data_IF_944691894148
#
_entry.id   IF_944691894148
#
_cell.length_a   1.000
_cell.length_b   1.000
_cell.length_c   1.000
_cell.angle_alpha   90.00
_cell.angle_beta   90.00
_cell.angle_gamma   90.00
#
_symmetry.space_group_name_H-M   'P 1'
#
loop_
_entity.id
_entity.type
_entity.pdbx_description
1 polymer ?
#
# COMPACT_ATOMS: atom_id res chain seq x y z
N UNK A 1 12.56 23.14 13.57
CA UNK A 1 11.69 21.54 13.49
C UNK A 1 10.85 22.19 12.21
N UNK A 2 11.15 20.89 11.18
CA UNK A 2 10.62 21.68 9.95
C UNK A 2 9.01 21.49 10.24
N UNK A 3 8.03 21.73 9.29
CA UNK A 3 6.50 21.80 8.75
C UNK A 3 6.57 20.52 8.37
N UNK A 4 7.59 19.41 7.67
CA UNK A 4 7.54 18.61 7.11
C UNK A 4 7.40 17.24 8.06
N UNK A 5 8.09 17.49 9.12
CA UNK A 5 8.45 16.71 10.31
C UNK A 5 7.38 16.80 10.99
N UNK A 6 7.07 18.13 11.50
CA UNK A 6 5.46 18.27 12.02
C UNK A 6 4.33 17.44 11.55
N UNK A 7 4.05 17.40 10.72
CA UNK A 7 3.53 16.54 9.73
C UNK A 7 3.12 15.26 9.58
N UNK A 8 4.36 14.68 9.41
CA UNK A 8 4.65 13.28 9.79
C UNK A 8 4.51 12.99 10.81
N UNK A 9 4.81 13.18 11.77
CA UNK A 9 4.78 12.69 13.55
C UNK A 9 3.05 13.04 13.85
N UNK A 10 2.13 14.33 12.65
CA UNK A 10 0.71 14.08 12.97
C UNK A 10 0.29 12.50 12.59
N UNK A 11 0.79 12.52 11.74
CA UNK A 11 0.63 11.04 10.92
C UNK A 11 0.63 9.63 11.48
N UNK A 12 2.28 10.02 12.44
CA UNK A 12 2.66 8.60 13.16
C UNK A 12 2.00 8.85 13.98
N UNK A 13 1.48 9.43 15.00
CA UNK A 13 1.02 9.42 16.37
C UNK A 13 -0.03 8.71 16.53
N UNK A 14 -0.66 8.34 15.11
CA UNK A 14 -2.00 7.14 15.21
C UNK A 14 -1.70 5.97 14.25
N UNK A 15 -0.26 5.15 15.09
CA UNK A 15 0.15 3.81 14.26
C UNK A 15 -1.03 2.72 14.10
N UNK A 16 -1.85 2.59 14.87
CA UNK A 16 -3.04 1.60 14.50
C UNK A 16 -4.02 2.21 13.14
N UNK A 17 -3.80 3.32 13.10
CA UNK A 17 -5.14 3.64 12.16
C UNK A 17 -4.36 3.49 10.50
N UNK A 18 -2.51 4.23 10.84
CA UNK A 18 -2.31 3.67 9.47
C UNK A 18 -1.60 2.15 9.82
N UNK A 19 -1.41 1.48 10.43
CA UNK A 19 -1.43 -0.27 9.90
C UNK A 19 -2.02 -0.60 9.21
N UNK A 20 -3.78 -0.50 9.94
CA UNK A 20 -5.35 -0.84 9.58
C UNK A 20 -5.33 -0.76 7.87
N UNK A 21 -5.02 0.60 7.53
CA UNK A 21 -4.83 1.02 6.02
C UNK A 21 -3.53 0.23 5.27
N UNK A 22 -2.55 0.32 6.04
CA UNK A 22 -1.00 -0.40 5.13
C UNK A 22 -2.12 -2.56 5.10
N UNK A 23 -2.83 -2.63 6.06
CA UNK A 23 -3.29 -4.02 5.72
C UNK A 23 -4.37 -4.19 4.37
N UNK A 24 -4.95 -3.38 4.71
CA UNK A 24 -5.93 -3.22 3.93
C UNK A 24 -5.51 -2.76 2.44
N UNK A 25 -4.23 -2.01 1.93
CA UNK A 25 -3.67 -1.99 1.20
C UNK A 25 -2.58 -3.31 0.59
N UNK A 26 -2.40 -3.77 1.51
CA UNK A 26 -2.06 -5.66 0.96
C UNK A 26 -3.09 -6.64 0.74
N UNK A 27 -4.27 -6.59 1.61
CA UNK A 27 -4.89 -7.45 1.05
C UNK A 27 -5.66 -7.02 -0.25
N UNK A 28 -5.55 -5.87 -0.63
CA UNK A 28 -6.06 -5.78 -2.12
C UNK A 28 -5.11 -5.78 -3.18
N UNK A 29 -3.40 -5.79 -2.95
CA UNK A 29 -2.47 -5.84 -3.58
C UNK A 29 -2.40 -7.49 -3.93
N UNK A 30 -2.91 -8.02 -2.76
CA UNK A 30 -2.86 -9.99 -3.07
C UNK A 30 -4.32 -10.59 -3.03
N UNK A 31 -5.24 -9.92 -3.15
CA UNK A 31 -6.18 -10.47 -3.75
C UNK A 31 -6.32 -9.98 -5.21
N UNK A 32 -6.13 -9.00 -5.67
CA UNK A 32 -5.45 -8.86 -7.11
C UNK A 32 -4.46 -9.43 -7.58
N UNK A 33 -3.00 -9.84 -6.92
CA UNK A 33 -2.46 -10.73 -7.62
C UNK A 33 -3.21 -12.60 -7.24
N UNK A 34 -3.80 -12.93 -6.01
CA UNK A 34 -4.04 -13.86 -6.17
C UNK A 34 -5.36 -14.22 -7.88
N UNK A 35 -5.80 -13.16 -7.55
CA UNK A 35 -6.86 -13.01 -9.46
C UNK A 35 -5.62 -13.05 -10.79
N UNK A 36 -5.08 -12.58 -10.54
CA UNK A 36 -3.88 -12.47 -11.84
C UNK A 36 -3.65 -14.21 -11.87
N UNK A 37 -2.85 -15.07 -11.17
CA UNK A 37 -2.52 -16.24 -10.79
C UNK A 37 -3.43 -17.35 -11.41
N UNK A 38 -5.10 -17.05 -10.84
CA UNK A 38 -5.94 -18.45 -10.46
C UNK A 38 -6.52 -17.80 -12.16
N UNK A 39 -6.56 -16.67 -12.39
CA UNK A 39 -7.29 -16.42 -14.14
C UNK A 39 -6.86 -17.74 -14.99
N UNK A 40 -7.87 -18.42 -15.59
CA UNK A 40 -7.98 -19.09 -16.63
C UNK A 40 -6.88 -18.79 -18.32
N UNK A 41 -6.49 -19.70 -18.67
CA UNK A 41 -5.30 -18.90 -19.16
C UNK A 41 -6.36 -18.92 -20.77
N UNK A 42 -7.95 -18.99 -21.38
CA UNK A 42 -8.38 -18.83 -21.94
C UNK A 42 -9.53 -18.43 -22.11
N UNK A 43 -9.64 -16.17 -22.22
CA UNK A 43 -10.81 -15.81 -22.53
C UNK A 43 -10.48 -15.58 -24.30
N UNK A 44 -11.64 -16.42 -25.00
CA UNK A 44 -11.95 -16.43 -26.10
C UNK A 44 -12.17 -14.72 -26.57
N UNK A 45 -12.63 -14.17 -25.81
CA UNK A 45 -12.77 -12.61 -26.02
C UNK A 45 -11.43 -12.05 -25.54
N UNK A 46 -10.99 -11.59 -26.72
CA UNK A 46 -9.23 -10.44 -26.29
C UNK A 46 -9.86 -9.15 -25.65
N UNK A 47 -10.83 -8.69 -25.92
CA UNK A 47 -11.35 -7.44 -25.08
C UNK A 47 -11.75 -7.30 -23.53
N UNK A 48 -12.18 -8.71 -23.16
CA UNK A 48 -12.70 -9.13 -21.58
C UNK A 48 -11.42 -9.47 -20.99
N UNK A 49 -10.37 -10.22 -21.41
CA UNK A 49 -9.04 -10.65 -20.98
C UNK A 49 -8.09 -9.38 -20.88
N UNK A 50 -8.73 -8.08 -21.60
CA UNK A 50 -7.73 -6.98 -21.44
C UNK A 50 -8.23 -6.04 -20.22
N UNK A 51 -9.68 -5.92 -20.28
CA UNK A 51 -9.95 -5.20 -18.97
C UNK A 51 -10.05 -5.96 -17.60
N UNK A 52 -10.30 -7.01 -17.79
CA UNK A 52 -9.50 -8.03 -16.14
C UNK A 52 -8.07 -7.96 -16.44
N UNK A 53 -7.31 -7.88 -16.75
CA UNK A 53 -6.11 -7.66 -16.65
C UNK A 53 -5.82 -6.18 -16.19
N UNK A 54 -6.16 -5.46 -16.64
CA UNK A 54 -6.04 -3.97 -16.45
C UNK A 54 -6.73 -4.05 -15.08
N UNK A 55 -7.88 -4.28 -14.68
CA UNK A 55 -8.73 -4.26 -13.42
C UNK A 55 -7.18 -4.67 -12.08
N UNK A 56 -7.22 -6.18 -12.58
CA UNK A 56 -6.02 -6.84 -11.88
C UNK A 56 -4.71 -6.13 -11.14
N UNK A 57 -4.55 -5.42 -12.22
CA UNK A 57 -3.14 -4.64 -12.82
C UNK A 57 -3.49 -3.52 -11.52
N UNK A 58 -4.75 -2.58 -11.58
CA UNK A 58 -5.19 -1.54 -11.16
C UNK A 58 -5.30 -1.76 -9.27
N UNK A 59 -5.64 -2.99 -9.03
CA UNK A 59 -5.92 -3.39 -7.98
C UNK A 59 -4.35 -3.75 -7.33
N UNK A 60 -3.66 -4.25 -8.15
CA UNK A 60 -2.38 -4.73 -7.48
C UNK A 60 -1.48 -3.12 -6.89
N UNK A 61 -1.79 -2.45 -8.17
CA UNK A 61 -0.76 -0.99 -8.16
C UNK A 61 -1.26 0.16 -7.28
N UNK A 62 -2.83 0.13 -7.28
CA UNK A 62 -3.50 0.98 -6.13
C UNK A 62 -3.12 0.19 -4.46
N UNK A 63 -3.16 -1.07 -4.67
CA UNK A 63 -3.35 -1.65 -3.15
C UNK A 63 -1.84 -1.62 -2.53
N UNK A 64 -1.07 -1.66 -3.50
CA UNK A 64 0.73 -1.62 -3.49
C UNK A 64 1.40 -0.62 -3.15
N UNK A 65 0.55 0.76 -3.64
CA UNK A 65 0.65 2.05 -3.88
C UNK A 65 0.23 2.43 -2.09
N UNK A 66 -0.69 2.57 -1.70
CA UNK A 66 -1.75 2.49 -0.53
C UNK A 66 -1.04 1.70 0.58
N UNK A 67 -0.38 0.50 0.56
CA UNK A 67 0.45 -0.30 1.50
C UNK A 67 1.94 0.72 1.62
N UNK A 68 2.75 0.71 0.07
CA UNK A 68 3.53 0.88 0.62
C UNK A 68 3.73 2.79 1.40
N UNK A 69 3.11 3.68 0.75
CA UNK A 69 3.01 4.76 1.53
C UNK A 69 2.61 4.71 3.30
N UNK A 70 2.00 4.06 3.65
CA UNK A 70 1.53 4.00 5.14
C UNK A 70 2.49 2.94 5.60
N UNK A 71 3.51 2.22 4.94
CA UNK A 71 4.56 1.79 5.36
C UNK A 71 5.73 2.56 5.39
N UNK A 72 5.78 3.43 4.23
CA UNK A 72 7.04 4.54 4.59
C UNK A 72 6.38 5.84 5.61
N UNK A 73 5.11 6.04 5.51
CA UNK A 73 4.57 6.91 6.92
C UNK A 73 5.01 6.36 8.69
N UNK A 74 4.94 5.09 8.43
CA UNK A 74 5.43 4.08 9.84
C UNK A 74 7.13 4.25 10.17
N UNK A 75 7.96 3.72 8.99
CA UNK A 75 9.48 3.42 8.87
C UNK A 75 9.62 5.10 9.47
N UNK A 76 9.19 6.29 8.88
CA UNK A 76 9.94 7.24 8.58
C UNK A 76 9.35 7.73 10.47
N UNK A 77 8.26 7.74 10.93
CA UNK A 77 8.22 7.64 11.88
C UNK A 77 8.62 7.06 13.13
N UNK A 78 8.89 5.84 13.22
CA UNK A 78 9.99 5.28 13.78
C UNK A 78 11.28 5.62 13.56
N UNK A 79 11.79 6.25 12.58
CA UNK A 79 13.00 6.59 12.60
C UNK A 79 13.69 7.88 12.94
N UNK A 80 12.51 9.30 12.71
CA UNK A 80 12.51 10.16 13.62
C UNK A 80 13.03 9.96 14.90
N UNK A 81 11.76 9.24 15.89
CA UNK A 81 11.86 9.00 17.01
C UNK A 81 13.51 8.21 17.69
N UNK A 82 13.77 7.05 16.68
CA UNK A 82 15.13 6.54 16.64
C UNK A 82 16.38 7.83 17.04
N UNK A 83 16.17 8.93 15.88
CA UNK A 83 17.56 9.61 15.51
C UNK A 83 17.17 10.83 16.68
N UNK A 84 16.14 10.58 17.53
CA UNK A 84 15.64 11.59 18.27
C UNK A 84 16.58 11.15 19.74
N UNK A 85 15.99 9.59 19.80
CA UNK A 85 16.63 9.01 21.07
C UNK A 85 18.37 8.82 21.14
N UNK A 86 18.73 8.92 20.06
CA UNK A 86 20.03 9.00 20.09
C UNK A 86 21.19 10.26 20.91
N UNK A 87 21.70 9.90 22.07
CA UNK A 87 21.92 11.21 22.74
C UNK A 87 23.23 11.92 21.80
#
# INVERSE_FOLDING_TARGET
>A
MNKFEHWIRRQAKQPKRQLKRFVLGMTLFFTGGLMWLSAPPVIENHHEMMWQQLGMLMLMGIGGVIALYHYLLLSLGRLFDWWREKP
#
